data_IF_855960300362
#
_entry.id   IF_855960300362
#
_cell.length_a   1.000
_cell.length_b   1.000
_cell.length_c   1.000
_cell.angle_alpha   90.00
_cell.angle_beta   90.00
_cell.angle_gamma   90.00
#
_symmetry.space_group_name_H-M   'P 1'
#
loop_
_entity.id
_entity.type
_entity.pdbx_description
1 polymer ?
#
# COMPACT_ATOMS: atom_id res chain seq x y z
N UNK A 1 0.86 20.44 -0.94
CA UNK A 1 1.63 19.01 -0.57
C UNK A 1 2.07 18.19 -1.56
N UNK A 2 3.57 17.50 -1.57
CA UNK A 2 4.38 17.39 -2.55
C UNK A 2 3.48 16.47 -3.18
N UNK A 3 3.58 16.10 -4.85
CA UNK A 3 3.37 14.53 -5.52
C UNK A 3 3.96 13.20 -4.31
N UNK A 4 3.38 12.34 -4.25
CA UNK A 4 3.59 11.44 -3.35
C UNK A 4 3.07 9.95 -3.47
N UNK A 5 3.21 8.80 -3.56
CA UNK A 5 2.20 7.40 -3.27
C UNK A 5 1.77 7.23 -1.83
N UNK A 6 0.96 6.93 -1.68
CA UNK A 6 0.18 6.15 -0.03
C UNK A 6 -0.54 4.80 -0.51
N UNK A 7 -0.16 3.71 0.05
CA UNK A 7 -1.16 2.42 0.09
C UNK A 7 -1.61 2.02 1.44
N UNK A 8 -2.05 1.04 1.71
CA UNK A 8 -2.81 0.56 2.71
C UNK A 8 -2.79 -1.07 2.62
N UNK A 9 -1.77 -1.71 3.59
CA UNK A 9 -2.14 -3.40 3.23
C UNK A 9 -3.18 -3.45 4.06
N UNK A 10 -4.06 -4.15 4.21
CA UNK A 10 -5.12 -5.02 4.96
C UNK A 10 -3.98 -6.56 5.87
N UNK A 11 -4.26 -6.95 6.85
CA UNK A 11 -4.01 -7.72 7.57
C UNK A 11 -4.40 -8.76 8.28
N UNK A 12 -4.64 -9.71 8.94
CA UNK A 12 -4.57 -10.22 10.26
C UNK A 12 -4.02 -10.08 11.34
N UNK A 13 -4.20 -9.51 12.31
CA UNK A 13 -3.72 -9.73 13.50
C UNK A 13 -3.35 -10.35 14.22
N UNK A 14 -2.92 -10.11 15.43
CA UNK A 14 -2.61 -11.39 16.60
C UNK A 14 -3.28 -11.69 16.96
N UNK A 15 -4.48 -10.94 16.86
CA UNK A 15 -6.01 -11.57 17.66
C UNK A 15 -6.89 -12.03 16.39
N UNK A 16 -6.56 -11.98 15.12
CA UNK A 16 -7.03 -12.75 14.30
C UNK A 16 -8.26 -11.87 14.06
N UNK A 17 -7.99 -10.08 14.49
CA UNK A 17 -8.71 -8.69 13.83
C UNK A 17 -8.14 -8.45 12.65
N UNK A 18 -9.22 -7.70 11.79
CA UNK A 18 -8.58 -7.06 10.74
C UNK A 18 -7.95 -5.69 11.10
N UNK A 19 -6.64 -5.96 10.67
CA UNK A 19 -5.88 -4.34 10.56
C UNK A 19 -5.45 -3.92 9.22
N UNK A 20 -4.83 -2.76 8.93
CA UNK A 20 -4.10 -2.01 7.84
C UNK A 20 -3.07 -1.30 8.45
N UNK A 21 -1.90 -1.64 7.85
CA UNK A 21 -1.06 -0.98 7.50
C UNK A 21 -0.72 0.41 6.15
N UNK A 22 -0.69 1.64 6.95
CA UNK A 22 -0.45 2.52 5.89
C UNK A 22 1.14 2.54 5.42
N UNK A 23 1.09 2.44 4.16
CA UNK A 23 2.55 3.16 3.35
C UNK A 23 2.33 3.85 2.66
N UNK A 24 3.85 5.00 2.80
CA UNK A 24 3.94 6.56 2.17
C UNK A 24 5.08 6.50 1.53
N UNK A 25 5.09 6.99 0.17
CA UNK A 25 7.07 6.61 -0.38
C UNK A 25 6.49 7.86 -1.53
N UNK A 26 7.63 8.71 -2.03
CA UNK A 26 7.94 9.77 -3.00
C UNK A 26 7.90 8.91 -4.24
N UNK A 27 8.45 7.79 -4.72
CA UNK A 27 8.61 7.28 -5.82
C UNK A 27 7.50 5.81 -5.64
N UNK A 28 6.94 5.62 -6.90
CA UNK A 28 6.51 4.29 -6.55
C UNK A 28 7.16 3.34 -7.27
N UNK A 29 8.72 2.83 -6.94
CA UNK A 29 9.01 1.88 -6.78
C UNK A 29 9.76 2.13 -5.21
N UNK A 30 9.51 2.80 -4.09
CA UNK A 30 9.70 2.63 -2.96
C UNK A 30 8.53 2.44 -2.36
N UNK A 31 7.57 2.58 -3.07
CA UNK A 31 5.95 2.14 -2.48
C UNK A 31 5.86 0.32 -2.50
N UNK A 32 6.36 0.28 -3.84
CA UNK A 32 6.02 -1.23 -4.60
C UNK A 32 7.00 -2.10 -3.28
N UNK A 33 8.13 -1.49 -3.10
CA UNK A 33 9.53 -2.73 -2.70
C UNK A 33 8.78 -2.37 -0.36
N UNK A 34 8.19 -1.16 0.03
CA UNK A 34 7.29 -1.17 1.26
C UNK A 34 6.39 -2.18 0.98
N UNK A 35 5.13 -2.04 -0.03
CA UNK A 35 4.15 -2.33 0.09
C UNK A 35 4.19 -4.07 0.08
N UNK A 36 5.59 -4.78 -0.97
CA UNK A 36 5.89 -6.54 -0.62
C UNK A 36 6.44 -6.66 0.39
N UNK A 37 7.42 -5.46 1.40
CA UNK A 37 7.33 -6.08 2.33
C UNK A 37 6.62 -6.68 3.66
N UNK A 38 5.55 -5.38 3.63
CA UNK A 38 4.48 -5.73 4.54
C UNK A 38 4.03 -6.83 4.04
N UNK A 39 3.65 -7.25 2.91
CA UNK A 39 2.80 -8.49 2.10
C UNK A 39 3.58 -9.78 2.79
N UNK A 40 4.84 -9.14 2.84
CA UNK A 40 5.67 -10.61 3.49
C UNK A 40 5.40 -11.16 4.60
N UNK A 41 5.34 -10.13 5.63
CA UNK A 41 5.59 -10.20 6.83
C UNK A 41 4.38 -10.35 7.82
N UNK A 42 3.15 -10.14 7.17
CA UNK A 42 2.10 -10.46 7.73
C UNK A 42 1.28 -11.45 7.69
N UNK A 43 0.40 -11.87 8.11
CA UNK A 43 -1.09 -13.46 8.04
C UNK A 43 -2.03 -12.38 6.99
N UNK A 44 -2.63 -13.39 5.96
CA UNK A 44 -3.62 -12.90 5.28
C UNK A 44 -3.54 -11.40 4.68
N UNK A 45 -2.24 -11.18 4.52
CA UNK A 45 -1.84 -9.64 3.68
C UNK A 45 -2.43 -9.47 2.19
N UNK A 46 -3.23 -8.41 2.09
CA UNK A 46 -3.38 -7.91 1.12
C UNK A 46 -3.13 -6.44 0.95
N UNK A 47 -3.32 -6.07 -0.39
CA UNK A 47 -3.24 -4.51 -0.80
C UNK A 47 -4.42 -4.11 -0.89
N UNK A 48 -4.85 -3.53 0.50
CA UNK A 48 -6.36 -2.76 0.56
C UNK A 48 -6.56 -1.65 -0.26
N UNK A 49 -5.78 -0.38 -0.77
CA UNK A 49 -6.12 0.86 -1.90
C UNK A 49 -4.77 1.02 -1.49
N UNK A 50 -4.59 1.45 -2.81
CA UNK A 50 -3.39 2.20 -3.11
C UNK A 50 -3.26 3.89 -4.16
N UNK A 51 -3.13 4.91 -3.79
CA UNK A 51 -2.86 6.39 -4.21
C UNK A 51 -1.67 6.75 -4.94
N UNK A 52 -1.98 7.64 -5.98
CA UNK A 52 -0.49 8.57 -6.36
C UNK A 52 -1.35 9.54 -6.20
N UNK A 53 -0.80 10.97 -5.69
CA UNK A 53 -1.42 12.30 -4.63
C UNK A 53 -0.77 13.41 -5.92
N UNK A 54 -1.35 13.74 -6.62
CA UNK A 54 -0.84 14.91 -7.87
C UNK A 54 -1.60 16.51 -7.64
N UNK A 55 -0.57 17.12 -7.13
CA UNK A 55 -1.31 18.62 -6.47
C UNK A 55 -2.77 18.21 -5.95
N UNK A 56 -2.42 17.46 -4.93
CA UNK A 56 -3.70 17.51 -4.14
C UNK A 56 -4.31 16.42 -4.44
N UNK A 57 -4.70 15.85 -5.59
CA UNK A 57 -5.66 15.35 -6.25
C UNK A 57 -4.91 13.55 -6.33
N UNK A 58 -6.20 12.79 -5.95
CA UNK A 58 -5.96 11.22 -5.58
C UNK A 58 -6.13 10.71 -7.07
N UNK A 59 -5.12 10.32 -7.54
CA UNK A 59 -5.05 9.22 -8.18
C UNK A 59 -4.97 7.57 -8.11
N UNK A 60 -5.99 6.67 -8.43
CA UNK A 60 -6.26 5.31 -7.73
C UNK A 60 -5.25 4.76 -8.47
N UNK A 61 -4.04 3.77 -7.99
CA UNK A 61 -3.44 2.52 -8.60
C UNK A 61 -3.22 1.71 -8.13
N UNK A 62 -4.88 1.07 -7.26
CA UNK A 62 -4.87 -0.11 -6.08
C UNK A 62 -4.56 -1.11 -7.10
N UNK A 63 -4.79 -0.98 -8.45
CA UNK A 63 -5.01 -2.64 -9.22
C UNK A 63 -3.46 -2.74 -10.08
N UNK A 64 -2.78 -1.09 -10.07
CA UNK A 64 -1.48 -1.31 -10.25
C UNK A 64 -0.14 -1.83 -9.27
N UNK A 65 -0.69 -1.31 -8.06
CA UNK A 65 0.46 -2.02 -6.78
C UNK A 65 -0.20 -3.23 -7.32
N UNK A 66 -1.01 -4.05 -7.17
CA UNK A 66 -2.05 -5.53 -6.69
C UNK A 66 -0.82 -6.30 -7.74
N UNK A 67 -0.88 -6.00 -8.90
CA UNK A 67 0.04 -6.68 -10.11
C UNK A 67 1.34 -6.70 -10.03
N UNK A 68 1.94 -5.25 -9.45
CA UNK A 68 3.07 -4.81 -9.30
C UNK A 68 3.37 -5.65 -8.06
N UNK A 69 3.39 -6.15 -6.70
CA UNK A 69 3.42 -6.98 -5.66
C UNK A 69 3.30 -8.48 -6.45
N UNK A 70 2.37 -9.03 -6.85
CA UNK A 70 2.72 -10.38 -7.20
C UNK A 70 3.87 -11.08 -7.76
#
# INVERSE_FOLDING_TARGET
MKDHYAASVAYDDHNDEWSDWPVQSITYDDLVAHVKEVLTLRKNAEVFFAVYVKDGKEIDITERVRVACQ
#
